data_IF_110760407011
#
_entry.id   IF_110760407011
#
_cell.length_a   1.000
_cell.length_b   1.000
_cell.length_c   1.000
_cell.angle_alpha   90.00
_cell.angle_beta   90.00
_cell.angle_gamma   90.00
#
_symmetry.space_group_name_H-M   'P 1'
#
loop_
_entity.id
_entity.type
_entity.pdbx_description
1 polymer ?
#
# COMPACT_ATOMS: atom_id res chain seq x y z
N UNK A 1 4.00 2.41 9.42
CA UNK A 1 4.41 3.30 10.75
C UNK A 1 4.43 4.61 10.15
N UNK A 2 4.50 5.75 11.33
CA UNK A 2 4.58 6.98 11.41
C UNK A 2 5.69 7.33 11.23
N UNK A 3 6.08 7.85 10.03
CA UNK A 3 8.05 8.44 10.36
C UNK A 3 8.38 9.12 10.80
N UNK A 4 9.01 8.95 12.10
CA UNK A 4 9.69 10.28 13.18
C UNK A 4 10.52 10.83 12.15
N UNK A 5 11.69 10.56 11.53
CA UNK A 5 12.21 11.50 10.98
C UNK A 5 12.56 11.40 9.30
N UNK A 6 13.18 12.15 8.65
CA UNK A 6 12.83 12.26 6.98
C UNK A 6 14.16 12.12 6.61
N UNK A 7 14.45 11.75 4.98
CA UNK A 7 15.79 11.84 4.26
C UNK A 7 15.26 13.09 3.73
N UNK A 8 16.66 13.68 3.67
CA UNK A 8 16.23 14.41 2.56
C UNK A 8 17.80 14.30 1.49
N UNK A 9 17.24 14.65 0.31
CA UNK A 9 18.72 14.02 -0.53
C UNK A 9 18.45 15.93 -1.46
N UNK A 10 19.85 16.15 -1.13
CA UNK A 10 20.47 17.36 -2.14
C UNK A 10 21.26 16.85 -3.00
N UNK A 11 20.74 17.37 -4.32
CA UNK A 11 22.14 16.68 -5.39
C UNK A 11 22.11 18.39 -6.35
N UNK A 12 22.96 18.18 -7.30
CA UNK A 12 23.23 18.69 -8.39
C UNK A 12 24.23 17.83 -9.29
N UNK A 13 23.75 18.55 -10.44
CA UNK A 13 24.47 17.86 -11.70
C UNK A 13 25.31 19.01 -12.63
N UNK A 14 26.48 18.41 -13.01
CA UNK A 14 26.64 19.59 -14.24
C UNK A 14 25.49 19.56 -15.33
N UNK A 15 25.69 21.12 -16.47
CA UNK A 15 24.61 21.46 -17.12
C UNK A 15 24.37 21.02 -18.42
N UNK A 16 25.72 20.11 -18.50
CA UNK A 16 25.37 19.19 -19.75
C UNK A 16 24.92 17.78 -19.76
N UNK A 17 24.32 17.54 -18.48
CA UNK A 17 24.33 15.91 -18.43
C UNK A 17 22.40 16.49 -18.42
N UNK A 18 22.45 16.36 -19.53
CA UNK A 18 20.63 16.31 -19.64
C UNK A 18 20.09 14.71 -19.42
N UNK A 19 20.44 13.74 -20.33
CA UNK A 19 20.03 12.35 -19.61
C UNK A 19 20.10 11.82 -18.22
N UNK A 20 21.19 11.70 -17.83
CA UNK A 20 21.31 11.90 -16.14
C UNK A 20 20.80 12.17 -15.51
N UNK A 21 20.14 13.89 -15.65
CA UNK A 21 18.94 14.39 -15.62
C UNK A 21 17.87 13.42 -15.09
N UNK A 22 17.58 13.43 -16.48
CA UNK A 22 16.02 12.35 -16.40
C UNK A 22 16.12 11.24 -15.59
N UNK A 23 17.05 10.65 -15.90
CA UNK A 23 17.43 9.30 -15.01
C UNK A 23 17.11 9.25 -13.56
N UNK A 24 17.48 10.27 -13.37
CA UNK A 24 17.94 10.52 -11.74
C UNK A 24 16.06 10.61 -11.05
N UNK A 25 15.86 11.81 -11.90
CA UNK A 25 14.65 12.40 -11.75
C UNK A 25 13.30 10.74 -11.85
N UNK A 26 13.40 10.31 -13.12
CA UNK A 26 12.30 8.96 -13.05
C UNK A 26 12.83 8.24 -11.71
N UNK A 27 13.98 8.41 -11.43
CA UNK A 27 14.18 7.12 -10.36
C UNK A 27 13.90 7.70 -8.89
N UNK A 28 13.66 9.06 -8.70
CA UNK A 28 13.03 9.50 -7.68
C UNK A 28 11.32 9.91 -7.83
N UNK A 29 11.10 10.09 -8.90
CA UNK A 29 9.61 9.51 -9.15
C UNK A 29 9.12 8.39 -8.77
N UNK A 30 10.07 6.93 -9.40
CA UNK A 30 9.66 6.14 -8.68
C UNK A 30 9.58 5.33 -7.14
N UNK A 31 10.55 5.90 -6.62
CA UNK A 31 11.19 6.11 -5.34
C UNK A 31 9.46 6.34 -4.55
N UNK A 32 8.61 7.31 -4.91
CA UNK A 32 7.97 7.87 -4.52
C UNK A 32 8.28 9.35 -3.87
N UNK A 33 9.56 10.11 -3.97
CA UNK A 33 10.06 10.58 -3.19
C UNK A 33 9.95 12.19 -3.33
N UNK A 34 9.30 13.02 -2.98
CA UNK A 34 8.63 14.36 -2.75
C UNK A 34 9.60 15.70 -3.30
N UNK A 35 9.31 16.37 -3.90
CA UNK A 35 10.16 17.73 -4.07
C UNK A 35 9.87 18.84 -3.45
N UNK A 36 10.68 19.36 -2.34
CA UNK A 36 10.20 20.39 -1.27
C UNK A 36 11.09 21.82 -1.84
N UNK A 37 12.42 21.82 -2.67
CA UNK A 37 13.12 22.75 -3.17
C UNK A 37 13.56 22.39 -4.77
N UNK A 38 13.99 22.86 -5.85
CA UNK A 38 14.75 22.53 -6.83
C UNK A 38 15.52 21.65 -7.34
N UNK A 39 16.48 21.07 -5.98
CA UNK A 39 17.42 20.12 -6.03
C UNK A 39 17.27 19.19 -4.67
N UNK A 40 16.16 19.29 -3.73
CA UNK A 40 16.08 18.71 -2.75
C UNK A 40 14.72 17.47 -2.51
N UNK A 41 14.79 16.40 -2.75
CA UNK A 41 13.90 15.66 -2.35
C UNK A 41 13.99 14.82 -0.76
N UNK A 42 12.68 14.58 -0.75
CA UNK A 42 12.25 13.89 0.87
C UNK A 42 11.76 12.15 0.07
N UNK A 43 12.23 11.52 1.53
CA UNK A 43 11.57 10.43 2.10
C UNK A 43 11.42 10.13 3.24
N UNK A 44 10.35 9.16 3.76
CA UNK A 44 10.48 9.01 5.18
C UNK A 44 11.70 8.36 5.52
N UNK A 45 11.97 8.68 6.39
CA UNK A 45 13.57 7.73 7.40
C UNK A 45 12.91 6.39 7.79
N UNK A 46 12.83 5.29 6.69
CA UNK A 46 12.88 3.83 6.87
C UNK A 46 14.37 3.28 6.04
N UNK A 47 14.72 2.03 6.66
CA UNK A 47 16.03 1.33 6.22
C UNK A 47 15.80 1.14 4.64
N UNK A 48 14.79 0.58 3.67
CA UNK A 48 14.68 0.65 2.60
C UNK A 48 15.06 2.08 1.67
N UNK A 49 14.09 3.26 2.08
CA UNK A 49 14.45 4.39 1.43
C UNK A 49 15.70 5.08 1.85
N UNK A 50 16.70 4.41 2.88
CA UNK A 50 17.85 5.16 3.27
C UNK A 50 18.60 4.81 1.99
N UNK A 51 18.87 3.36 2.24
CA UNK A 51 19.65 2.27 1.48
C UNK A 51 19.17 3.00 -0.30
N UNK A 52 18.42 3.16 -0.79
CA UNK A 52 17.76 4.08 -1.87
C UNK A 52 18.34 5.04 -2.54
N UNK A 53 18.38 5.91 -1.53
CA UNK A 53 18.93 7.10 -1.34
C UNK A 53 20.48 7.37 -1.10
N UNK A 54 21.43 6.33 -0.93
CA UNK A 54 22.36 5.95 -0.77
C UNK A 54 23.08 5.79 -2.15
N UNK A 55 22.40 4.30 -2.98
CA UNK A 55 22.81 4.29 -3.58
C UNK A 55 22.58 5.04 -5.11
N UNK A 56 21.55 5.93 -4.52
CA UNK A 56 21.09 7.13 -5.50
C UNK A 56 22.39 8.30 -5.51
N UNK A 57 22.52 8.53 -4.53
CA UNK A 57 23.36 9.53 -4.16
C UNK A 57 24.70 9.01 -4.53
N UNK A 58 25.14 7.50 -5.02
CA UNK A 58 26.61 7.45 -5.29
C UNK A 58 26.77 7.21 -7.30
N UNK A 59 25.38 6.92 -7.31
CA UNK A 59 25.12 7.07 -8.96
C UNK A 59 25.07 8.82 -9.31
N UNK A 60 24.70 9.93 -8.53
CA UNK A 60 25.01 11.21 -8.99
C UNK A 60 26.47 11.58 -9.34
N UNK A 61 27.06 11.10 -7.71
CA UNK A 61 28.83 11.37 -7.88
C UNK A 61 29.62 11.05 -9.11
N UNK A 62 28.83 9.50 -9.18
CA UNK A 62 29.40 8.39 -10.52
C UNK A 62 29.40 9.39 -12.02
N UNK A 63 27.94 10.49 -12.18
CA UNK A 63 27.43 11.37 -13.22
C UNK A 63 28.57 12.74 -13.17
N UNK A 64 29.48 12.52 -11.74
CA UNK A 64 30.09 13.78 -12.16
C UNK A 64 29.57 15.13 -11.10
N UNK A 65 28.05 14.70 -10.65
CA UNK A 65 27.47 15.56 -9.53
C UNK A 65 28.11 15.11 -8.33
N UNK A 66 27.04 16.42 -7.34
CA UNK A 66 27.29 16.51 -6.00
C UNK A 66 26.29 15.91 -5.91
N UNK A 67 26.22 15.37 -4.33
CA UNK A 67 24.61 15.21 -3.36
C UNK A 67 24.71 14.84 -2.29
N UNK A 68 24.49 15.40 -1.27
CA UNK A 68 24.15 14.84 -0.04
C UNK A 68 22.64 14.59 0.48
N UNK A 69 22.60 13.65 2.10
CA UNK A 69 22.08 12.93 1.87
C UNK A 69 21.83 13.23 3.65
N UNK A 70 20.78 14.23 4.02
CA UNK A 70 20.75 14.18 5.28
C UNK A 70 19.46 13.37 5.80
N UNK A 71 19.74 13.13 7.30
CA UNK A 71 18.45 12.70 7.92
C UNK A 71 18.19 13.14 9.27
N UNK A 72 16.84 14.18 9.00
CA UNK A 72 15.96 15.25 10.07
C UNK A 72 15.36 14.62 10.75
N UNK A 73 15.18 15.04 11.77
CA UNK A 73 13.91 14.33 12.76
C UNK A 73 12.99 15.37 12.88
N UNK A 74 13.16 16.78 12.39
CA UNK A 74 12.62 17.83 11.79
C UNK A 74 13.21 18.67 10.66
N UNK A 75 12.01 19.49 10.54
CA UNK A 75 12.40 20.53 9.07
C UNK A 75 11.48 22.08 9.58
N UNK A 76 12.56 22.62 10.04
CA UNK A 76 11.66 24.07 10.55
C UNK A 76 10.60 24.92 9.38
N UNK A 77 9.43 25.41 9.22
CA UNK A 77 8.56 25.65 8.18
C UNK A 77 8.18 24.85 7.51
N UNK A 78 8.13 23.34 7.85
CA UNK A 78 7.97 21.99 7.37
C UNK A 78 7.43 20.96 8.41
N UNK A 79 5.91 21.50 8.63
CA UNK A 79 5.17 20.32 9.61
C UNK A 79 4.96 19.13 8.84
N UNK A 80 5.30 18.42 9.61
CA UNK A 80 4.78 16.75 9.45
C UNK A 80 3.31 16.64 8.48
N UNK A 81 2.58 16.81 9.06
CA UNK A 81 1.18 16.94 8.34
C UNK A 81 1.30 17.68 6.77
N UNK A 82 2.24 19.04 6.65
CA UNK A 82 2.48 19.42 5.54
C UNK A 82 3.20 18.40 4.44
N UNK A 83 3.87 17.60 4.78
CA UNK A 83 4.91 16.55 4.43
C UNK A 83 4.13 16.02 4.19
N UNK A 84 3.57 15.23 5.17
CA UNK A 84 1.99 13.79 4.78
C UNK A 84 1.66 14.48 3.30
N UNK A 85 1.01 15.76 4.03
CA UNK A 85 -0.06 16.09 2.64
C UNK A 85 0.65 16.27 1.24
N UNK A 86 1.78 16.69 1.09
CA UNK A 86 2.42 16.64 0.17
C UNK A 86 3.00 15.30 -0.94
N UNK A 87 3.30 14.21 0.04
CA UNK A 87 3.23 12.86 -0.18
C UNK A 87 1.87 12.33 -0.73
N UNK A 88 0.83 12.62 -0.27
CA UNK A 88 -0.70 12.03 -0.59
C UNK A 88 -1.35 13.05 -1.60
N UNK A 89 -0.98 14.21 -1.67
CA UNK A 89 -0.74 14.84 -3.48
C UNK A 89 -0.46 14.19 -4.49
N UNK A 90 1.19 14.16 -4.08
CA UNK A 90 1.78 12.97 -5.17
C UNK A 90 0.81 12.03 -5.36
N UNK A 91 0.94 11.26 -4.80
CA UNK A 91 0.27 9.77 -5.16
C UNK A 91 -0.88 9.93 -5.43
N UNK A 92 -1.95 10.99 -5.10
CA UNK A 92 -3.24 11.20 -5.54
C UNK A 92 -3.20 11.27 -7.10
N UNK A 93 -2.07 11.84 -7.98
CA UNK A 93 -2.20 12.39 -8.90
C UNK A 93 -1.71 11.15 -9.75
N UNK A 94 -0.75 10.53 -9.37
CA UNK A 94 -0.45 8.87 -9.96
C UNK A 94 -1.89 7.85 -9.59
N UNK A 95 -2.72 7.95 -8.89
CA UNK A 95 -3.82 7.16 -8.79
C UNK A 95 -4.63 7.87 -9.52
N UNK A 96 -4.66 8.93 -9.82
CA UNK A 96 -5.72 9.51 -10.84
C UNK A 96 -5.40 9.15 -12.27
N UNK A 97 -4.14 9.25 -12.90
CA UNK A 97 -3.85 8.50 -14.20
C UNK A 97 -4.21 6.90 -13.91
N UNK A 98 -3.71 6.44 -13.16
CA UNK A 98 -3.79 4.97 -13.10
C UNK A 98 -5.94 4.63 -13.48
N UNK A 99 -6.71 5.17 -11.85
CA UNK A 99 -7.95 5.58 -12.27
C UNK A 99 -8.48 5.62 -13.68
N UNK A 100 -8.31 6.65 -14.50
CA UNK A 100 -8.54 7.00 -16.04
C UNK A 100 -8.49 5.60 -16.69
N UNK A 101 -7.10 5.17 -16.53
CA UNK A 101 -6.79 3.80 -17.47
C UNK A 101 -7.93 2.50 -17.24
N UNK A 102 -7.56 2.56 -15.99
CA UNK A 102 -9.11 1.77 -15.45
C UNK A 102 -10.31 1.66 -15.62
N UNK A 103 -10.87 2.97 -15.94
CA UNK A 103 -11.90 3.83 -16.43
C UNK A 103 -12.19 3.01 -17.95
N UNK A 104 -11.42 3.26 -18.80
CA UNK A 104 -11.35 3.25 -19.82
C UNK A 104 -11.21 1.51 -20.26
N UNK A 105 -10.33 0.98 -19.32
CA UNK A 105 -10.42 -0.84 -19.35
C UNK A 105 -11.37 -1.07 -19.27
N UNK A 106 -12.59 -1.29 -17.96
CA UNK A 106 -13.69 -1.10 -17.54
C UNK A 106 -14.68 -1.57 -18.52
N UNK A 107 -14.59 -0.45 -19.25
CA UNK A 107 -15.40 0.02 -20.36
C UNK A 107 -15.34 -0.64 -22.02
N UNK A 108 -14.24 -1.15 -22.11
CA UNK A 108 -13.89 -1.27 -22.88
C UNK A 108 -13.67 -3.12 -23.24
N UNK A 109 -13.78 -3.49 -22.47
CA UNK A 109 -13.42 -5.01 -21.64
C UNK A 109 -14.10 -6.07 -22.36
N UNK A 110 -15.39 -5.76 -22.44
CA UNK A 110 -15.84 -6.74 -22.97
C UNK A 110 -16.13 -6.99 -24.55
N UNK A 111 -15.75 -6.04 -25.30
CA UNK A 111 -15.06 -5.94 -26.66
C UNK A 111 -13.49 -6.88 -26.56
N UNK A 112 -12.84 -6.87 -25.96
CA UNK A 112 -11.93 -7.47 -25.96
C UNK A 112 -11.71 -8.88 -26.26
N UNK A 113 -10.46 -9.71 -26.46
CA UNK A 113 -10.42 -11.14 -26.26
C UNK A 113 -10.32 -11.36 -24.95
N UNK A 114 -10.22 -12.75 -24.40
CA UNK A 114 -9.98 -13.24 -22.94
C UNK A 114 -8.60 -12.69 -22.70
N UNK A 115 -7.62 -13.15 -23.72
CA UNK A 115 -6.10 -12.89 -23.38
C UNK A 115 -5.33 -11.38 -23.40
N UNK A 116 -6.18 -10.92 -23.89
CA UNK A 116 -5.58 -9.14 -24.22
C UNK A 116 -6.55 -8.72 -23.06
N UNK A 117 -7.47 -9.00 -22.58
CA UNK A 117 -8.36 -8.59 -21.15
C UNK A 117 -7.33 -8.73 -19.86
N UNK A 118 -6.86 -10.35 -20.01
CA UNK A 118 -5.88 -10.96 -19.05
C UNK A 118 -4.64 -10.05 -18.97
N UNK A 119 -3.85 -9.92 -19.83
CA UNK A 119 -2.68 -9.25 -19.63
C UNK A 119 -3.00 -7.66 -19.66
N UNK A 120 -4.01 -6.74 -20.14
CA UNK A 120 -4.43 -5.69 -19.47
C UNK A 120 -4.53 -5.33 -17.85
N UNK A 121 -5.58 -6.05 -17.49
CA UNK A 121 -5.40 -6.15 -16.52
C UNK A 121 -4.46 -6.57 -15.16
N UNK A 122 -3.36 -7.51 -15.76
CA UNK A 122 -1.95 -7.57 -14.87
C UNK A 122 -0.86 -6.45 -14.91
N UNK A 123 -1.49 -5.58 -16.38
CA UNK A 123 -0.55 -4.67 -16.51
C UNK A 123 -1.02 -3.19 -15.52
N UNK A 124 -2.19 -3.19 -15.84
CA UNK A 124 -3.03 -2.08 -14.15
C UNK A 124 -2.70 -2.75 -13.02
N UNK A 125 -2.86 -4.23 -13.07
CA UNK A 125 -2.52 -4.51 -11.31
C UNK A 125 -1.18 -4.03 -10.84
N UNK A 126 -0.08 -4.55 -11.85
CA UNK A 126 1.26 -4.07 -11.67
C UNK A 126 1.29 -2.46 -11.38
N UNK A 127 1.08 -1.51 -12.36
CA UNK A 127 0.59 -0.28 -11.64
C UNK A 127 0.66 -0.23 -10.48
N UNK A 128 -0.51 -0.52 -10.00
CA UNK A 128 -1.23 -0.14 -8.79
C UNK A 128 -0.27 -0.61 -7.99
N UNK A 129 0.02 -1.88 -8.28
CA UNK A 129 1.13 -2.39 -7.05
C UNK A 129 2.56 -0.88 -6.67
N UNK A 130 3.14 -0.97 -7.66
CA UNK A 130 4.00 0.13 -8.48
C UNK A 130 3.90 1.44 -7.43
N UNK A 131 2.69 1.94 -7.75
CA UNK A 131 1.92 3.58 -7.12
C UNK A 131 2.11 3.08 -5.55
N UNK A 132 1.43 2.36 -5.00
CA UNK A 132 1.35 1.46 -3.59
C UNK A 132 2.47 1.30 -3.13
N UNK A 133 3.69 0.71 -3.54
CA UNK A 133 4.86 0.67 -3.16
C UNK A 133 5.10 2.31 -2.30
N UNK A 134 5.04 2.97 -3.13
CA UNK A 134 5.78 4.19 -3.03
C UNK A 134 4.72 5.42 -2.54
N UNK A 135 3.64 4.87 -1.86
CA UNK A 135 2.82 5.22 -1.16
C UNK A 135 2.68 5.02 0.31
N UNK A 136 3.58 5.97 0.98
CA UNK A 136 4.07 5.63 2.16
C UNK A 136 3.22 6.11 3.49
N UNK A 137 1.87 6.95 3.17
CA UNK A 137 0.89 7.66 3.95
C UNK A 137 -0.50 7.08 3.62
N UNK A 138 -0.22 6.05 3.00
CA UNK A 138 -1.98 5.83 2.70
C UNK A 138 -2.88 6.15 2.12
N UNK A 139 -2.83 7.45 0.81
CA UNK A 139 -3.65 8.20 0.20
C UNK A 139 -5.05 7.41 0.17
N UNK A 140 -5.68 8.42 0.32
CA UNK A 140 -7.59 7.74 0.45
C UNK A 140 -7.48 7.63 -1.17
N UNK A 141 -6.74 7.95 -2.10
CA UNK A 141 -7.32 8.08 -3.52
C UNK A 141 -6.83 6.30 -3.73
N UNK A 142 -5.51 5.72 -3.08
CA UNK A 142 -5.63 4.32 -3.57
C UNK A 142 -6.52 3.02 -2.86
N UNK A 143 -7.34 3.58 -2.27
CA UNK A 143 -8.78 2.59 -1.69
C UNK A 143 -9.68 2.53 -2.80
N UNK A 144 -9.67 3.86 -3.48
CA UNK A 144 -10.84 4.57 -4.42
C UNK A 144 -10.23 3.22 -6.06
N UNK A 145 -8.74 3.32 -5.79
CA UNK A 145 -8.43 2.34 -7.35
C UNK A 145 -8.34 1.04 -6.84
N UNK A 146 -8.35 0.40 -5.81
CA UNK A 146 -8.26 -0.70 -5.53
C UNK A 146 -9.64 -1.43 -4.93
N UNK A 147 -10.83 -0.44 -5.05
CA UNK A 147 -12.12 -0.92 -5.60
C UNK A 147 -12.15 -0.85 -7.12
N UNK A 148 -12.15 -0.18 -8.20
CA UNK A 148 -12.28 -0.17 -9.14
C UNK A 148 -11.19 -1.54 -9.83
N UNK A 149 -9.99 -1.91 -9.49
CA UNK A 149 -9.41 -2.94 -9.65
C UNK A 149 -10.01 -4.41 -9.52
N UNK A 150 -10.93 -4.34 -8.03
CA UNK A 150 -11.35 -5.52 -7.88
C UNK A 150 -13.02 -5.58 -8.62
N UNK A 151 -13.35 -4.77 -9.33
CA UNK A 151 -14.59 -4.52 -9.83
C UNK A 151 -14.16 -4.87 -11.68
N UNK A 152 -12.81 -4.42 -11.72
CA UNK A 152 -11.86 -4.59 -13.06
C UNK A 152 -11.57 -6.27 -13.00
N UNK A 153 -11.41 -6.66 -12.13
CA UNK A 153 -11.05 -8.37 -11.88
C UNK A 153 -12.42 -9.21 -12.09
N UNK A 154 -13.69 -8.64 -12.25
CA UNK A 154 -14.56 -9.39 -12.48
C UNK A 154 -15.03 -9.93 -11.05
N UNK A 155 -16.04 -10.76 -10.89
CA UNK A 155 -16.53 -11.94 -9.81
C UNK A 155 -15.21 -12.82 -10.58
N UNK A 156 -14.21 -13.14 -9.30
CA UNK A 156 -13.42 -14.10 -9.74
C UNK A 156 -14.39 -15.16 -9.45
N UNK A 157 -14.48 -16.37 -10.37
CA UNK A 157 -14.94 -17.73 -10.01
C UNK A 157 -14.61 -17.65 -8.76
N UNK A 158 -15.02 -17.80 -7.76
CA UNK A 158 -14.63 -18.53 -6.44
C UNK A 158 -13.54 -19.24 -6.76
N UNK A 159 -13.03 -19.70 -6.78
CA UNK A 159 -11.71 -20.21 -6.23
C UNK A 159 -12.06 -20.95 -5.26
N UNK A 160 -12.50 -21.63 -4.48
CA UNK A 160 -13.12 -21.92 -3.45
C UNK A 160 -12.12 -21.51 -1.98
N UNK A 161 -12.85 -20.92 -1.62
CA UNK A 161 -11.62 -20.38 -0.46
C UNK A 161 -11.44 -21.49 0.02
N UNK A 162 -10.86 -21.68 0.47
CA UNK A 162 -10.12 -23.05 1.41
C UNK A 162 -11.54 -23.06 2.33
N UNK A 163 -12.31 -23.80 2.67
CA UNK A 163 -13.15 -23.38 4.43
C UNK A 163 -12.39 -24.03 5.15
N UNK A 164 -12.24 -22.57 5.48
CA UNK A 164 -11.44 -22.62 7.12
C UNK A 164 -12.21 -23.42 7.79
N UNK A 165 -11.40 -24.30 8.35
CA UNK A 165 -12.41 -24.97 9.64
C UNK A 165 -11.69 -24.07 11.00
N UNK A 166 -13.18 -23.25 11.27
CA UNK A 166 -13.04 -23.05 12.52
C UNK A 166 -12.20 -23.59 13.91
N UNK A 167 -11.85 -24.77 14.25
CA UNK A 167 -11.37 -25.35 14.75
C UNK A 167 -10.26 -25.02 14.77
N UNK A 168 -9.33 -24.65 14.21
CA UNK A 168 -7.95 -24.24 13.69
C UNK A 168 -7.92 -22.58 14.20
N UNK A 169 -8.87 -22.03 15.10
CA UNK A 169 -8.83 -20.64 14.68
C UNK A 169 -9.51 -20.76 16.30
N UNK A 170 -9.47 -21.55 16.94
CA UNK A 170 -9.72 -21.36 18.67
C UNK A 170 -8.71 -20.39 19.31
N UNK A 171 -8.62 -19.88 20.67
CA UNK A 171 -7.87 -19.48 21.40
C UNK A 171 -6.38 -18.65 20.88
N UNK A 172 -7.12 -17.90 19.42
CA UNK A 172 -5.70 -17.78 19.07
C UNK A 172 -5.64 -15.72 19.17
N UNK A 173 -4.01 -15.22 19.39
CA UNK A 173 -3.72 -14.03 19.29
C UNK A 173 -4.44 -13.47 17.76
N UNK A 174 -4.97 -12.41 17.74
CA UNK A 174 -5.24 -11.59 16.77
C UNK A 174 -5.03 -10.06 16.50
N UNK A 175 -4.43 -10.30 15.44
CA UNK A 175 -3.44 -8.88 15.70
C UNK A 175 -4.04 -7.98 14.46
N UNK A 176 -3.99 -6.83 14.84
CA UNK A 176 -4.68 -5.25 13.97
C UNK A 176 -3.70 -4.14 14.54
N UNK A 177 -4.14 -3.25 13.66
CA UNK A 177 -3.46 -1.88 13.44
C UNK A 177 -3.58 -1.30 15.14
N UNK A 178 -3.04 -0.47 15.77
CA UNK A 178 -3.31 0.31 17.03
C UNK A 178 -4.32 1.71 16.24
N UNK A 179 -5.39 2.24 17.51
CA UNK A 179 -6.47 2.65 16.71
C UNK A 179 -7.53 2.31 15.78
N UNK A 180 -8.03 1.20 16.09
CA UNK A 180 -8.85 0.93 15.34
C UNK A 180 -9.95 1.82 14.74
N UNK A 181 -10.29 1.71 13.89
CA UNK A 181 -11.29 2.52 13.51
C UNK A 181 -12.74 1.40 13.10
N UNK A 182 -13.92 2.06 13.08
CA UNK A 182 -15.08 1.64 13.77
C UNK A 182 -15.45 0.01 12.72
N UNK A 183 -14.42 0.16 11.19
CA UNK A 183 -14.73 -1.11 10.38
C UNK A 183 -13.76 -2.57 11.57
N UNK A 184 -12.58 -1.66 12.08
CA UNK A 184 -11.89 -3.07 12.92
C UNK A 184 -12.47 -3.65 14.22
N UNK A 185 -12.98 -2.49 15.00
CA UNK A 185 -13.92 -2.96 15.67
C UNK A 185 -14.99 -3.90 15.37
N UNK A 186 -16.09 -4.02 14.59
CA UNK A 186 -16.97 -4.75 13.53
C UNK A 186 -16.03 -6.10 13.50
N UNK A 187 -15.23 -6.09 12.88
CA UNK A 187 -14.21 -7.04 12.96
C UNK A 187 -13.66 -8.12 13.74
N UNK A 188 -13.34 -7.15 14.99
CA UNK A 188 -12.91 -8.05 16.32
C UNK A 188 -14.10 -8.19 17.04
N UNK A 189 -15.01 -8.04 17.12
CA UNK A 189 -16.68 -8.52 17.12
C UNK A 189 -17.05 -9.70 16.60
N UNK A 190 -16.79 -9.45 15.41
CA UNK A 190 -17.26 -11.08 14.70
C UNK A 190 -16.18 -11.99 14.65
N UNK A 191 -14.63 -12.16 14.79
CA UNK A 191 -14.03 -12.54 15.63
C UNK A 191 -14.89 -13.21 16.47
N UNK A 192 -14.55 -12.67 17.48
CA UNK A 192 -14.84 -13.20 19.38
C UNK A 192 -16.42 -14.02 19.26
N UNK A 193 -17.63 -13.75 17.93
CA UNK A 193 -18.72 -13.85 17.96
C UNK A 193 -18.72 -15.40 17.28
N UNK A 194 -17.71 -15.77 15.94
CA UNK A 194 -18.29 -16.33 15.44
C UNK A 194 -16.73 -17.60 14.84
N UNK A 195 -15.98 -17.10 15.23
CA UNK A 195 -14.55 -17.61 14.43
C UNK A 195 -13.60 -18.16 15.73
N UNK A 196 -13.53 -17.53 16.91
CA UNK A 196 -12.86 -17.71 18.14
C UNK A 196 -13.40 -16.92 19.22
N UNK A 197 -14.01 -18.32 20.44
CA UNK A 197 -14.41 -17.97 20.90
C UNK A 197 -14.05 -17.29 22.31
N UNK A 198 -12.45 -17.44 22.83
CA UNK A 198 -11.32 -17.26 23.37
C UNK A 198 -10.45 -16.06 22.99
N UNK A 199 -10.72 -15.22 21.93
CA UNK A 199 -9.80 -14.37 20.94
C UNK A 199 -8.91 -13.52 22.29
N UNK A 200 -7.46 -13.62 21.85
CA UNK A 200 -6.71 -12.36 22.52
C UNK A 200 -6.53 -11.35 21.34
N UNK A 201 -6.89 -9.67 21.76
CA UNK A 201 -6.42 -8.78 20.55
C UNK A 201 -5.07 -8.29 21.20
N UNK A 202 -3.80 -8.33 20.43
CA UNK A 202 -3.39 -7.34 20.12
C UNK A 202 -3.01 -6.08 19.24
N UNK A 203 -2.40 -5.27 19.23
CA UNK A 203 -1.95 -3.97 18.52
C UNK A 203 -1.09 -3.67 18.21
N UNK A 204 -0.20 -4.03 17.15
CA UNK A 204 0.81 -3.61 16.20
C UNK A 204 0.78 -3.22 14.84
N UNK A 205 1.96 -2.35 14.52
CA UNK A 205 2.06 -1.55 13.12
C UNK A 205 2.19 -2.22 11.86
N UNK A 206 2.64 -3.44 12.32
CA UNK A 206 2.77 -4.65 11.26
C UNK A 206 2.57 -5.84 11.25
N UNK A 207 1.86 -6.36 10.50
CA UNK A 207 1.45 -8.03 10.41
C UNK A 207 2.23 -9.19 10.93
N UNK A 208 3.32 -8.64 11.24
CA UNK A 208 4.52 -9.40 11.53
C UNK A 208 5.18 -9.18 12.50
N UNK A 209 4.19 -8.19 13.13
CA UNK A 209 5.38 -7.88 14.82
C UNK A 209 5.10 -8.70 16.16
N UNK A 210 4.16 -9.50 16.13
CA UNK A 210 4.04 -10.78 16.79
C UNK A 210 4.03 -12.70 16.04
N UNK A 211 5.17 -12.87 16.44
CA UNK A 211 5.18 -14.24 15.85
C UNK A 211 3.77 -14.84 16.69
N UNK A 212 3.30 -15.68 15.55
CA UNK A 212 2.11 -16.97 15.76
C UNK A 212 1.05 -15.77 15.73
N UNK A 213 0.85 -14.45 15.91
CA UNK A 213 -0.61 -13.95 15.83
C UNK A 213 -1.16 -13.79 14.52
N UNK A 214 -2.42 -13.95 14.22
CA UNK A 214 -3.24 -13.70 13.24
C UNK A 214 -3.48 -12.55 12.75
N UNK A 215 -2.79 -12.17 11.46
CA UNK A 215 -3.50 -10.85 11.22
C UNK A 215 -4.94 -10.51 10.43
N UNK A 216 -5.31 -9.55 11.31
CA UNK A 216 -6.91 -9.16 10.88
C UNK A 216 -6.65 -7.70 10.48
N UNK A 217 -8.16 -7.34 9.34
CA UNK A 217 -7.93 -6.15 8.48
C UNK A 217 -7.13 -5.17 8.40
N UNK A 218 -5.52 -5.99 8.05
CA UNK A 218 -4.58 -5.85 7.75
C UNK A 218 -3.94 -5.31 6.30
N UNK A 219 -3.28 -4.76 5.53
CA UNK A 219 -3.17 -5.24 4.30
C UNK A 219 -1.97 -6.80 4.38
N UNK A 220 -1.85 -7.72 3.35
CA UNK A 220 -1.72 -9.22 3.68
C UNK A 220 -1.96 -9.62 4.71
N UNK A 221 -3.28 -9.65 5.22
CA UNK A 221 -3.71 -10.62 6.45
C UNK A 221 -4.46 -11.90 5.91
N UNK A 222 -4.32 -12.62 6.38
CA UNK A 222 -5.09 -13.79 6.22
C UNK A 222 -6.58 -13.45 5.83
N UNK A 223 -7.31 -13.02 6.91
CA UNK A 223 -8.55 -12.01 7.57
C UNK A 223 -8.45 -10.50 7.16
N UNK A 224 -7.80 -10.43 5.55
CA UNK A 224 -8.09 -9.04 5.19
C UNK A 224 -9.53 -9.06 4.54
N UNK A 225 -9.61 -8.01 3.68
CA UNK A 225 -10.89 -7.74 2.63
C UNK A 225 -10.34 -8.52 1.34
N UNK A 226 -11.70 -9.43 0.94
CA UNK A 226 -11.25 -10.77 -0.24
C UNK A 226 -12.06 -10.50 -1.30
N UNK A 227 -11.99 -9.58 -2.16
CA UNK A 227 -12.78 -9.36 -3.95
C UNK A 227 -13.57 -7.96 -3.01
N UNK A 228 -15.06 -8.40 -3.28
CA UNK A 228 -16.19 -7.55 -3.09
C UNK A 228 -16.76 -8.05 -1.44
N UNK A 229 -15.75 -8.29 -0.79
CA UNK A 229 -16.61 -9.17 0.42
C UNK A 229 -14.96 -8.05 1.82
N UNK A 230 -16.11 -7.50 2.70
CA UNK A 230 -15.46 -6.85 3.86
C UNK A 230 -15.28 -8.17 4.48
N UNK A 231 -14.68 -7.84 5.45
CA UNK A 231 -13.87 -8.78 6.54
C UNK A 231 -14.78 -10.07 7.19
N UNK A 232 -16.26 -9.01 7.53
CA UNK A 232 -17.49 -9.60 7.44
C UNK A 232 -17.65 -10.93 6.49
N UNK A 233 -17.94 -10.21 5.17
CA UNK A 233 -18.39 -11.26 4.56
C UNK A 233 -17.30 -12.36 3.69
N UNK A 234 -15.71 -12.06 3.89
CA UNK A 234 -15.06 -13.25 3.86
C UNK A 234 -14.52 -14.17 5.18
N UNK A 235 -15.58 -13.58 6.40
CA UNK A 235 -15.62 -14.67 7.41
C UNK A 235 -16.87 -15.52 7.03
N UNK A 236 -18.08 -14.99 6.80
CA UNK A 236 -19.27 -15.92 6.97
C UNK A 236 -19.09 -16.58 5.49
N UNK A 237 -18.05 -16.54 4.33
CA UNK A 237 -18.20 -17.55 3.67
C UNK A 237 -17.25 -18.61 3.89
N UNK A 238 -16.36 -18.36 4.67
CA UNK A 238 -15.13 -19.25 4.71
C UNK A 238 -15.32 -20.20 5.78
N UNK A 239 -16.59 -19.78 6.76
CA UNK A 239 -17.17 -20.50 7.71
C UNK A 239 -18.12 -21.60 7.74
N UNK A 240 -18.84 -21.08 6.73
CA UNK A 240 -20.19 -22.07 6.26
C UNK A 240 -21.09 -21.51 6.61
N UNK A 241 -22.87 -21.52 5.72
CA UNK A 241 -23.50 -21.44 6.52
C UNK A 241 -24.34 -22.58 7.21
N UNK A 242 -24.18 -22.88 8.55
CA UNK A 242 -25.08 -23.80 9.29
C UNK A 242 -25.66 -22.86 10.52
N UNK A 243 -25.92 -22.26 10.58
CA UNK A 243 -26.59 -21.27 11.80
C UNK A 243 -26.89 -20.12 11.98
N UNK A 244 -27.52 -19.35 10.47
CA UNK A 244 -28.06 -17.94 10.55
C UNK A 244 -29.91 -18.31 10.69
N UNK A 245 -30.52 -19.77 11.23
CA UNK A 245 -31.67 -19.01 11.58
C UNK A 245 -31.87 -19.84 12.52
N UNK A 246 -31.98 -18.79 13.73
CA UNK A 246 -32.00 -18.90 15.65
C UNK A 246 -31.83 -17.08 16.11
#
# INVERSE_FOLDING_TARGET
MRATSWLLLLYSLPTGQKTERVAIWRRLKKMGAVQIKTSTYLLPDETAQYEQFQWLAQQIRDYGGDSTLVRAQEIEGLTKEKVTAMFNDARAKDYAELRRSLQSFIGRRKRMDAEETAAELERLTRQFREIRAADFFDSPRGHDVAMLLRRAEGPKRARQLEKLEVKHYQGKTWLTRPRPEIDRVGSAWLISKFIDRKPKFVFAPTADAVPDAIPFDMLDAEFSHHGNYCTFETGAQRLGEGGLAG
#
